data_IF_497735068722
#
_entry.id   IF_497735068722
#
_cell.length_a   1.000
_cell.length_b   1.000
_cell.length_c   1.000
_cell.angle_alpha   90.00
_cell.angle_beta   90.00
_cell.angle_gamma   90.00
#
_symmetry.space_group_name_H-M   'P 1'
#
loop_
_entity.id
_entity.type
_entity.pdbx_description
1 polymer ?
#
# COMPACT_ATOMS: atom_id res chain seq x y z
N UNK A 1 -3.93 -51.00 -62.39
CA UNK A 1 -3.23 -49.63 -61.98
C UNK A 1 -3.98 -48.80 -61.04
N UNK A 2 -4.14 -48.87 -59.68
CA UNK A 2 -4.89 -47.61 -59.01
C UNK A 2 -3.81 -46.65 -58.18
N UNK A 3 -4.29 -45.72 -58.83
CA UNK A 3 -3.42 -44.58 -57.86
C UNK A 3 -4.09 -43.95 -56.79
N UNK A 4 -3.71 -44.64 -55.30
CA UNK A 4 -4.32 -44.06 -54.27
C UNK A 4 -3.86 -43.00 -54.03
N UNK A 5 -4.72 -41.90 -54.13
CA UNK A 5 -4.38 -40.72 -53.68
C UNK A 5 -4.38 -40.77 -51.99
N UNK A 6 -3.43 -40.58 -51.37
CA UNK A 6 -3.14 -39.90 -50.06
C UNK A 6 -3.80 -39.03 -49.85
N UNK A 7 -4.66 -38.53 -49.50
CA UNK A 7 -5.44 -37.36 -48.87
C UNK A 7 -4.46 -36.88 -47.87
N UNK A 8 -3.51 -36.48 -46.95
CA UNK A 8 -2.89 -36.15 -45.98
C UNK A 8 -4.06 -34.75 -45.38
N UNK A 9 -4.57 -35.56 -44.29
CA UNK A 9 -5.36 -34.60 -43.39
C UNK A 9 -4.25 -33.56 -42.45
N UNK A 10 -4.80 -32.41 -43.58
CA UNK A 10 -3.68 -30.96 -42.14
C UNK A 10 -4.26 -31.32 -40.81
N UNK A 11 -3.92 -31.57 -40.19
CA UNK A 11 -4.46 -31.02 -38.64
C UNK A 11 -4.39 -29.64 -38.36
N UNK A 12 -5.36 -29.13 -38.32
CA UNK A 12 -6.01 -27.59 -37.96
C UNK A 12 -5.61 -27.56 -36.85
N UNK A 13 -4.17 -26.84 -36.45
CA UNK A 13 -3.87 -26.21 -35.51
C UNK A 13 -4.81 -25.08 -34.92
N UNK A 14 -5.96 -25.14 -34.15
CA UNK A 14 -6.62 -24.28 -33.55
C UNK A 14 -5.31 -23.28 -32.81
N UNK A 15 -5.64 -22.22 -32.94
CA UNK A 15 -4.75 -21.41 -32.64
C UNK A 15 -5.51 -20.59 -31.10
N UNK A 16 -5.08 -20.00 -30.26
CA UNK A 16 -5.82 -19.44 -29.17
C UNK A 16 -6.78 -18.09 -29.72
N UNK A 17 -5.89 -17.32 -30.29
CA UNK A 17 -6.23 -16.31 -31.33
C UNK A 17 -7.58 -16.42 -32.32
N UNK A 18 -8.17 -17.50 -32.64
CA UNK A 18 -8.84 -18.26 -33.37
C UNK A 18 -10.04 -18.53 -32.36
N UNK A 19 -9.75 -17.87 -30.98
CA UNK A 19 -11.61 -18.13 -30.39
C UNK A 19 -12.03 -17.00 -30.58
N UNK A 20 -13.32 -16.52 -29.99
CA UNK A 20 -14.70 -15.47 -29.58
C UNK A 20 -13.81 -14.68 -29.23
N UNK A 21 -13.81 -13.49 -29.21
CA UNK A 21 -13.81 -12.44 -28.39
C UNK A 21 -13.90 -12.67 -27.19
N UNK A 22 -15.46 -12.95 -26.71
CA UNK A 22 -15.59 -13.30 -25.59
C UNK A 22 -14.61 -14.28 -24.51
N UNK A 23 -14.73 -15.00 -25.22
CA UNK A 23 -13.30 -16.54 -24.86
C UNK A 23 -12.29 -15.83 -24.50
N UNK A 24 -11.64 -15.15 -25.28
CA UNK A 24 -10.64 -14.60 -24.74
C UNK A 24 -10.60 -13.40 -23.99
N UNK A 25 -12.17 -12.68 -23.90
CA UNK A 25 -11.69 -11.84 -22.63
C UNK A 25 -11.90 -12.45 -21.52
N UNK A 26 -12.92 -13.77 -21.14
CA UNK A 26 -12.93 -14.25 -20.56
C UNK A 26 -11.57 -15.08 -19.97
N UNK A 27 -10.63 -15.03 -20.18
CA UNK A 27 -9.64 -15.89 -20.16
C UNK A 27 -8.61 -14.58 -19.53
N UNK A 28 -8.44 -13.48 -20.36
CA UNK A 28 -7.90 -12.62 -19.75
C UNK A 28 -8.39 -12.28 -18.76
N UNK A 29 -9.60 -11.96 -18.21
CA UNK A 29 -9.86 -12.04 -16.90
C UNK A 29 -9.78 -12.58 -15.94
N UNK A 30 -9.42 -13.72 -15.99
CA UNK A 30 -8.31 -15.25 -15.15
C UNK A 30 -6.81 -14.79 -14.69
N UNK A 31 -6.40 -13.91 -15.76
CA UNK A 31 -5.31 -13.46 -15.45
C UNK A 31 -5.00 -12.04 -14.36
N UNK A 32 -4.05 -11.40 -14.64
CA UNK A 32 -3.62 -10.27 -13.94
C UNK A 32 -4.09 -8.87 -14.78
N UNK A 33 -4.05 -8.02 -14.41
CA UNK A 33 -4.09 -6.70 -15.16
C UNK A 33 -2.60 -6.36 -16.35
N UNK A 34 -1.81 -6.87 -16.08
CA UNK A 34 -0.09 -6.82 -16.42
C UNK A 34 -0.57 -7.69 -17.31
N UNK A 35 -0.44 -9.12 -17.29
CA UNK A 35 -1.11 -10.13 -18.28
C UNK A 35 -1.79 -9.68 -19.39
N UNK A 36 -2.44 -9.24 -18.64
CA UNK A 36 -3.99 -8.51 -19.67
C UNK A 36 -3.40 -7.36 -20.90
N UNK A 37 -2.60 -6.58 -20.47
CA UNK A 37 -1.73 -5.44 -21.01
C UNK A 37 -1.13 -6.28 -21.79
N UNK A 38 -0.04 -7.30 -21.62
CA UNK A 38 0.61 -7.97 -22.33
C UNK A 38 0.29 -8.78 -23.39
N UNK A 39 -0.95 -9.66 -22.90
CA UNK A 39 -1.52 -10.12 -24.01
C UNK A 39 -2.23 -9.22 -25.42
N UNK A 40 -2.15 -8.02 -24.85
CA UNK A 40 -2.84 -7.33 -25.79
C UNK A 40 -1.93 -6.52 -26.78
N UNK A 41 -0.70 -7.31 -26.97
CA UNK A 41 0.52 -6.98 -28.13
C UNK A 41 0.43 -7.92 -28.65
N UNK A 42 -0.09 -9.23 -28.54
CA UNK A 42 -0.05 -10.14 -29.34
C UNK A 42 -0.54 -10.50 -30.59
N UNK A 43 -1.67 -10.18 -30.73
CA UNK A 43 -2.66 -10.15 -31.82
C UNK A 43 -3.40 -8.43 -31.60
N UNK A 44 -4.60 -9.19 -32.95
CA UNK A 44 -5.59 -7.74 -32.73
C UNK A 44 -6.78 -8.47 -31.82
N UNK A 45 -6.48 -9.68 -31.97
CA UNK A 45 -8.37 -10.09 -31.02
C UNK A 45 -7.59 -10.41 -29.62
N UNK A 46 -6.65 -10.51 -29.09
CA UNK A 46 -6.28 -10.48 -27.73
C UNK A 46 -6.07 -8.94 -27.42
N UNK A 47 -5.48 -7.95 -28.45
CA UNK A 47 -5.88 -6.72 -28.39
C UNK A 47 -7.52 -5.83 -28.24
N UNK A 48 -8.36 -6.24 -28.82
CA UNK A 48 -10.00 -6.24 -28.64
C UNK A 48 -10.84 -6.72 -27.85
N UNK A 49 -10.32 -8.32 -27.03
CA UNK A 49 -10.69 -8.66 -26.00
C UNK A 49 -10.45 -7.91 -24.63
N UNK A 50 -8.68 -7.29 -24.69
CA UNK A 50 -8.09 -6.53 -23.50
C UNK A 50 -8.97 -5.44 -23.03
N UNK A 51 -9.64 -5.06 -24.38
CA UNK A 51 -10.18 -3.31 -24.10
C UNK A 51 -12.03 -4.01 -23.42
N UNK A 52 -12.28 -5.35 -23.42
CA UNK A 52 -13.51 -5.09 -23.11
C UNK A 52 -13.27 -5.31 -21.55
N UNK A 53 -14.90 -4.10 -21.18
CA UNK A 53 -15.09 -4.12 -19.67
C UNK A 53 -14.97 -5.36 -18.65
N UNK A 54 -15.14 -6.38 -19.37
CA UNK A 54 -15.83 -7.76 -18.98
C UNK A 54 -14.36 -8.02 -18.08
N UNK A 55 -13.05 -8.08 -18.94
CA UNK A 55 -11.83 -8.06 -18.36
C UNK A 55 -11.54 -7.21 -17.22
N UNK A 56 -12.07 -5.60 -17.51
CA UNK A 56 -11.44 -4.67 -16.27
C UNK A 56 -12.45 -4.51 -15.15
N UNK A 57 -13.44 -5.50 -15.22
CA UNK A 57 -14.37 -5.38 -13.86
C UNK A 57 -13.99 -6.71 -13.34
N UNK A 58 -13.37 -7.40 -13.20
CA UNK A 58 -12.69 -8.54 -12.53
C UNK A 58 -11.73 -7.74 -11.83
N UNK A 59 -11.04 -7.01 -12.17
CA UNK A 59 -9.58 -6.60 -11.98
C UNK A 59 -9.97 -5.03 -10.84
N UNK A 60 -11.04 -4.64 -11.19
CA UNK A 60 -11.62 -3.49 -10.46
C UNK A 60 -11.85 -4.08 -9.16
N UNK A 61 -11.57 -3.39 -7.59
CA UNK A 61 -12.68 -3.77 -6.32
C UNK A 61 -14.01 -3.29 -6.60
N UNK A 62 -14.90 -4.12 -6.20
CA UNK A 62 -16.38 -3.92 -6.05
C UNK A 62 -16.71 -2.48 -5.43
N UNK A 63 -16.08 -2.01 -4.85
CA UNK A 63 -16.27 -0.24 -4.40
C UNK A 63 -15.76 0.54 -5.11
N UNK A 64 -15.02 0.21 -6.18
CA UNK A 64 -14.74 1.68 -6.91
C UNK A 64 -15.44 2.68 -7.40
N UNK A 65 -16.25 2.40 -7.47
CA UNK A 65 -17.75 3.57 -8.03
C UNK A 65 -17.54 4.35 -7.00
N UNK A 66 -17.95 4.06 -5.57
CA UNK A 66 -17.50 4.75 -4.18
C UNK A 66 -16.39 5.23 -3.89
N UNK A 67 -15.35 5.00 -4.27
CA UNK A 67 -13.94 5.83 -4.21
C UNK A 67 -13.56 6.84 -5.09
N UNK A 68 -14.42 6.29 -6.50
CA UNK A 68 -14.15 7.45 -7.58
C UNK A 68 -15.73 8.62 -7.01
N UNK A 69 -17.01 8.70 -6.28
CA UNK A 69 -17.23 9.50 -5.44
C UNK A 69 -16.98 10.31 -4.31
N UNK A 70 -15.99 9.81 -3.93
CA UNK A 70 -15.81 10.32 -2.74
C UNK A 70 -14.28 11.22 -2.86
N UNK A 71 -14.18 11.35 -4.20
CA UNK A 71 -12.69 11.86 -4.34
C UNK A 71 -12.95 13.16 -4.01
N UNK A 72 -11.84 13.64 -3.34
CA UNK A 72 -11.89 15.52 -3.08
C UNK A 72 -11.22 16.12 -3.88
N UNK A 73 -11.15 15.66 -5.38
CA UNK A 73 -10.34 16.70 -6.80
C UNK A 73 -11.22 17.18 -7.28
N UNK A 74 -12.21 16.76 -7.41
CA UNK A 74 -13.01 17.53 -8.40
C UNK A 74 -12.78 17.58 -9.85
N UNK A 75 -12.01 16.81 -9.82
CA UNK A 75 -11.76 16.10 -11.21
C UNK A 75 -11.75 14.72 -11.67
N UNK A 76 -12.72 14.13 -11.92
CA UNK A 76 -12.64 12.65 -12.19
C UNK A 76 -12.58 12.85 -13.89
N UNK A 77 -11.88 12.35 -14.31
CA UNK A 77 -11.89 12.41 -15.43
C UNK A 77 -13.27 11.63 -16.14
N UNK A 78 -13.63 12.25 -17.13
CA UNK A 78 -14.72 11.34 -17.55
C UNK A 78 -14.39 9.81 -18.36
N UNK A 79 -14.67 9.14 -17.29
CA UNK A 79 -14.42 7.94 -17.49
C UNK A 79 -15.21 6.86 -18.58
N UNK A 80 -14.52 6.52 -19.45
CA UNK A 80 -15.44 6.01 -20.85
C UNK A 80 -15.20 4.47 -20.86
N UNK A 81 -14.65 3.92 -20.10
CA UNK A 81 -14.22 2.42 -19.81
C UNK A 81 -14.11 1.92 -18.63
N UNK A 82 -14.06 1.08 -18.09
CA UNK A 82 -13.81 0.20 -16.61
C UNK A 82 -12.17 0.27 -16.82
N UNK A 83 -11.73 0.07 -18.11
CA UNK A 83 -10.24 -0.11 -18.43
C UNK A 83 -9.71 1.41 -17.77
N UNK A 84 -10.67 2.64 -17.98
CA UNK A 84 -10.03 3.92 -18.10
C UNK A 84 -10.42 4.17 -16.70
N UNK A 85 -11.24 3.60 -16.13
CA UNK A 85 -11.18 3.68 -14.31
C UNK A 85 -10.51 2.92 -13.57
N UNK A 86 -9.38 1.70 -13.86
CA UNK A 86 -8.32 1.14 -13.43
C UNK A 86 -7.41 1.73 -13.41
N UNK A 87 -6.81 1.94 -15.04
CA UNK A 87 -5.54 2.88 -15.00
C UNK A 87 -5.51 4.43 -14.23
N UNK A 88 -6.37 4.91 -14.12
CA UNK A 88 -6.86 6.37 -13.14
C UNK A 88 -6.51 6.27 -12.13
N UNK A 89 -6.80 5.31 -11.33
CA UNK A 89 -6.73 4.61 -10.01
C UNK A 89 -5.30 3.89 -9.96
N UNK A 90 -5.07 3.45 -10.80
CA UNK A 90 -3.52 2.55 -10.79
C UNK A 90 -2.54 3.51 -10.71
N UNK A 91 -2.66 5.02 -11.63
CA UNK A 91 -1.74 5.60 -12.21
C UNK A 91 -0.99 6.78 -10.95
N UNK A 92 -2.16 7.23 -9.60
CA UNK A 92 -2.46 8.13 -8.85
C UNK A 92 -2.87 7.89 -7.52
N UNK A 93 -2.35 8.15 -6.54
CA UNK A 93 -3.10 7.94 -5.61
C UNK A 93 -4.49 8.99 -5.44
N UNK A 94 -5.85 8.16 -5.07
CA UNK A 94 -6.53 9.33 -5.16
C UNK A 94 -7.11 9.90 -3.47
N UNK A 95 -7.13 10.93 -3.43
CA UNK A 95 -7.64 11.10 -2.27
C UNK A 95 -9.64 11.42 -1.68
N UNK A 96 -9.16 11.11 -0.71
CA UNK A 96 -10.82 11.01 -0.19
C UNK A 96 -11.24 11.26 1.04
N UNK A 97 -12.45 11.04 1.59
CA UNK A 97 -12.44 11.53 2.89
C UNK A 97 -11.93 13.07 3.55
N UNK A 98 -12.31 13.89 2.66
CA UNK A 98 -11.59 15.09 2.94
C UNK A 98 -10.54 15.15 2.64
N UNK A 99 -9.67 14.62 2.07
CA UNK A 99 -8.41 14.58 1.34
C UNK A 99 -7.51 14.01 2.43
N UNK A 100 -7.78 13.36 3.91
CA UNK A 100 -7.16 12.50 4.80
C UNK A 100 -6.92 11.54 4.72
N UNK A 101 -7.33 10.71 3.44
CA UNK A 101 -7.26 8.84 3.08
C UNK A 101 -6.75 9.21 1.37
N UNK A 102 -5.70 8.40 1.02
CA UNK A 102 -5.59 7.81 -0.21
C UNK A 102 -5.11 6.77 -0.78
N UNK A 103 -6.32 6.62 -1.54
CA UNK A 103 -6.27 4.87 -2.05
C UNK A 103 -5.81 5.05 -3.76
N UNK A 104 -5.28 4.32 -4.04
CA UNK A 104 -5.09 3.75 -5.36
C UNK A 104 -4.71 1.80 -5.77
N UNK A 105 -4.72 1.53 -6.94
CA UNK A 105 -4.65 0.41 -6.74
C UNK A 105 -3.29 -0.54 -7.44
N UNK A 106 -2.66 -1.49 -6.98
CA UNK A 106 -1.89 -1.68 -7.15
C UNK A 106 -1.57 -2.52 -8.80
N UNK A 107 -0.82 -1.72 -9.44
CA UNK A 107 -0.67 -1.97 -11.42
C UNK A 107 -0.43 -3.32 -11.71
N UNK A 108 -0.27 -4.58 -10.72
CA UNK A 108 0.13 -5.62 -10.86
C UNK A 108 -1.13 -6.80 -10.56
N UNK A 109 -1.49 -6.28 -9.69
CA UNK A 109 -2.93 -6.97 -8.89
C UNK A 109 -3.90 -6.81 -8.93
N UNK A 110 -4.49 -5.18 -9.28
CA UNK A 110 -5.10 -4.47 -8.37
C UNK A 110 -6.25 -4.75 -7.37
N UNK A 111 -5.20 -5.22 -6.81
CA UNK A 111 -5.03 -4.82 -5.00
C UNK A 111 -5.44 -2.88 -4.25
N UNK A 112 -6.55 -2.93 -3.58
CA UNK A 112 -6.68 -1.48 -2.69
C UNK A 112 -5.36 -1.48 -2.24
N UNK A 113 -4.50 0.07 -2.34
CA UNK A 113 -3.74 0.37 -1.61
C UNK A 113 -4.20 1.44 -1.12
N UNK A 114 -3.94 1.88 0.85
CA UNK A 114 -4.59 2.68 1.03
C UNK A 114 -3.25 3.39 2.00
N UNK A 115 -3.36 4.90 2.09
CA UNK A 115 -2.51 5.74 3.04
C UNK A 115 -3.21 6.08 4.20
N UNK A 116 -3.97 6.10 5.35
CA UNK A 116 -3.94 7.19 6.64
C UNK A 116 -3.19 8.58 6.70
N UNK A 117 -3.69 9.74 6.17
CA UNK A 117 -3.01 11.06 6.20
C UNK A 117 -1.90 11.19 8.13
N UNK A 118 -1.16 11.85 8.55
CA UNK A 118 -1.09 12.08 10.06
C UNK A 118 -2.36 12.68 10.86
N UNK A 119 -3.18 13.46 10.09
CA UNK A 119 -4.46 13.75 10.53
C UNK A 119 -5.56 12.44 11.19
N UNK A 120 -5.55 11.21 10.15
CA UNK A 120 -5.98 10.06 10.92
C UNK A 120 -5.34 8.75 11.83
N UNK A 121 -3.89 9.48 12.44
CA UNK A 121 -3.38 8.85 13.03
C UNK A 121 -3.88 9.13 14.60
N UNK A 122 -3.99 8.34 15.85
CA UNK A 122 -4.45 8.66 16.88
C UNK A 122 -2.27 9.37 17.33
N UNK A 123 -2.49 9.93 17.73
CA UNK A 123 -0.73 10.85 18.41
C UNK A 123 -0.81 10.74 19.70
N UNK A 124 0.17 10.75 20.55
CA UNK A 124 -0.36 11.52 21.89
C UNK A 124 -0.05 12.20 22.18
N UNK A 125 -0.91 13.42 23.10
CA UNK A 125 -0.85 14.58 23.04
C UNK A 125 -0.94 15.51 21.66
N UNK A 126 -2.20 15.27 20.80
CA UNK A 126 -2.15 15.57 20.25
C UNK A 126 -3.29 17.14 19.23
N UNK A 127 -3.82 17.64 20.87
CA UNK A 127 -4.52 18.36 22.12
C UNK A 127 -3.56 19.45 21.72
N UNK A 128 -2.44 19.15 22.01
CA UNK A 128 -1.65 20.65 22.39
C UNK A 128 -0.86 20.55 21.90
N UNK A 129 0.00 22.52 21.31
CA UNK A 129 0.94 23.26 20.34
C UNK A 129 1.93 22.56 20.65
N UNK A 130 2.21 21.74 22.24
CA UNK A 130 3.72 21.54 23.22
C UNK A 130 4.36 20.29 22.03
N UNK A 131 3.33 19.15 21.68
CA UNK A 131 4.06 18.28 21.13
C UNK A 131 4.06 17.58 19.72
N UNK A 132 3.05 18.48 19.32
CA UNK A 132 2.88 17.79 17.74
C UNK A 132 2.39 19.56 17.23
N UNK A 133 2.99 19.70 15.84
CA UNK A 133 2.92 20.72 14.53
C UNK A 133 2.52 20.39 13.54
N UNK A 134 1.24 21.14 13.50
CA UNK A 134 0.48 20.53 12.19
C UNK A 134 1.12 21.53 11.02
N UNK A 135 1.78 21.05 9.70
CA UNK A 135 2.55 21.87 9.16
C UNK A 135 2.47 21.73 7.69
N UNK A 136 2.07 22.63 6.35
CA UNK A 136 2.19 22.05 4.91
C UNK A 136 3.61 21.57 4.98
N UNK A 137 3.71 20.27 3.81
CA UNK A 137 4.94 20.24 3.26
C UNK A 137 5.28 20.17 2.08
N UNK A 138 6.10 19.95 1.14
CA UNK A 138 5.74 20.12 -0.22
C UNK A 138 6.27 18.92 -0.39
N UNK A 139 6.55 17.97 -0.14
CA UNK A 139 6.59 16.49 -0.78
C UNK A 139 5.16 15.63 -0.56
N UNK A 140 4.66 16.34 0.52
CA UNK A 140 3.46 15.91 1.24
C UNK A 140 2.10 15.63 0.08
N UNK A 141 1.86 13.87 0.29
CA UNK A 141 0.34 14.19 -0.94
C UNK A 141 -0.48 14.61 -0.48
N UNK A 142 -0.92 15.39 1.36
CA UNK A 142 -1.36 15.46 2.33
C UNK A 142 -1.40 16.57 2.43
N UNK A 143 -2.25 17.82 2.94
CA UNK A 143 -2.31 19.25 3.44
C UNK A 143 -1.61 19.50 4.29
N UNK A 144 -1.42 18.37 5.15
CA UNK A 144 -0.48 18.59 6.26
C UNK A 144 0.49 17.38 6.80
N UNK A 145 1.24 18.04 7.41
CA UNK A 145 2.08 16.60 7.97
C UNK A 145 2.25 16.58 9.77
N UNK A 146 2.51 15.93 10.35
CA UNK A 146 2.42 16.11 11.75
C UNK A 146 4.12 16.08 12.15
N UNK A 147 4.51 17.27 12.57
CA UNK A 147 6.09 17.32 12.95
C UNK A 147 5.87 17.38 14.88
N UNK A 148 6.86 16.30 14.81
CA UNK A 148 6.89 16.06 16.54
C UNK A 148 8.14 17.58 17.48
N UNK A 149 7.32 17.82 17.61
CA UNK A 149 8.10 18.92 18.77
C UNK A 149 8.72 18.45 19.86
N UNK A 150 8.24 17.97 20.62
CA UNK A 150 8.58 17.29 22.05
C UNK A 150 7.53 15.97 22.69
N UNK A 151 8.22 14.89 23.09
CA UNK A 151 7.38 14.33 23.80
C UNK A 151 8.22 13.34 24.55
N UNK A 152 7.94 13.08 25.47
CA UNK A 152 8.77 11.65 26.37
C UNK A 152 8.22 10.19 26.04
N UNK A 153 6.80 10.08 25.70
CA UNK A 153 6.12 8.90 25.33
C UNK A 153 6.02 9.40 24.19
N UNK A 154 5.95 8.15 23.06
CA UNK A 154 5.80 8.55 21.75
C UNK A 154 4.74 6.96 21.30
N UNK A 155 3.77 7.02 20.94
CA UNK A 155 2.93 6.35 20.55
C UNK A 155 2.12 6.69 19.27
N UNK A 156 2.32 6.01 18.11
CA UNK A 156 1.33 6.47 16.87
C UNK A 156 0.44 5.02 16.77
N UNK A 157 -0.46 5.72 16.83
CA UNK A 157 -1.88 4.34 16.06
C UNK A 157 -2.25 4.49 14.98
N UNK A 158 -2.30 3.87 13.62
CA UNK A 158 -3.00 3.97 12.60
C UNK A 158 -4.16 3.09 12.83
N UNK A 159 -5.23 3.15 12.24
CA UNK A 159 -6.64 2.22 12.43
C UNK A 159 -7.68 1.92 10.53
N UNK A 160 -7.78 1.29 10.33
CA UNK A 160 -8.94 1.18 8.95
C UNK A 160 -9.69 -0.09 9.45
N UNK A 161 -10.60 -0.14 8.75
CA UNK A 161 -11.76 -1.46 8.70
C UNK A 161 -11.25 -2.52 7.92
N UNK A 162 -10.54 -3.75 7.34
CA UNK A 162 -10.15 -4.68 6.97
C UNK A 162 -11.29 -4.45 5.76
N UNK A 163 -11.93 -4.31 5.34
CA UNK A 163 -13.51 -4.15 4.14
C UNK A 163 -12.26 -2.75 3.36
N UNK A 164 -11.42 -1.82 3.78
CA UNK A 164 -10.89 -1.10 3.22
C UNK A 164 -9.68 -1.44 2.43
N UNK A 165 -9.42 -3.08 2.79
CA UNK A 165 -8.47 -3.32 2.00
C UNK A 165 -8.87 -5.00 0.97
N UNK A 166 -8.21 -5.40 0.03
CA UNK A 166 -8.92 -6.74 -0.74
C UNK A 166 -8.70 -7.70 0.27
N UNK A 167 -9.36 -8.83 -0.15
CA UNK A 167 -9.65 -9.78 0.84
C UNK A 167 -8.92 -10.75 -0.14
N UNK A 168 -8.35 -12.08 0.83
CA UNK A 168 -7.09 -12.88 0.22
C UNK A 168 -5.74 -12.42 0.09
N UNK A 169 -5.56 -11.27 0.48
CA UNK A 169 -4.30 -10.38 -0.08
C UNK A 169 -3.33 -10.04 0.98
N UNK A 170 -2.45 -10.33 0.92
CA UNK A 170 -0.80 -9.90 1.79
C UNK A 170 -0.55 -8.92 1.92
N UNK A 171 -0.79 -7.89 2.97
CA UNK A 171 -0.17 -6.84 3.07
C UNK A 171 0.79 -6.49 4.15
N UNK A 172 1.35 -5.31 3.41
CA UNK A 172 2.33 -5.01 4.41
C UNK A 172 1.88 -3.35 4.86
N UNK A 173 2.40 -2.55 6.05
CA UNK A 173 1.93 -1.89 6.34
C UNK A 173 3.04 -0.92 6.59
N UNK A 174 3.08 -0.09 6.73
CA UNK A 174 4.52 0.81 6.27
C UNK A 174 4.24 2.48 7.38
N UNK A 175 5.19 2.97 7.94
CA UNK A 175 5.10 4.24 8.62
C UNK A 175 6.11 5.03 7.59
N UNK A 176 5.44 6.42 6.91
CA UNK A 176 5.63 6.98 5.97
C UNK A 176 6.08 8.30 6.95
N UNK A 177 7.50 8.52 6.84
CA UNK A 177 7.92 9.46 7.68
C UNK A 177 9.67 10.21 7.43
N UNK A 178 9.57 11.65 7.71
CA UNK A 178 10.92 12.33 7.34
C UNK A 178 11.49 12.54 9.25
N UNK A 179 12.63 12.68 8.57
CA UNK A 179 13.26 13.45 10.46
C UNK A 179 14.19 14.62 9.90
N UNK A 180 13.71 16.11 10.66
CA UNK A 180 14.54 17.14 10.69
C UNK A 180 15.71 17.29 10.98
N UNK A 181 15.97 17.95 9.67
CA UNK A 181 18.13 17.88 9.11
C UNK A 181 18.46 18.19 10.82
N UNK A 182 17.81 19.27 11.50
CA UNK A 182 18.74 19.82 13.14
C UNK A 182 17.93 19.00 13.74
N UNK A 183 18.47 19.42 15.20
CA UNK A 183 17.56 19.32 16.22
C UNK A 183 16.90 17.96 16.49
N UNK A 184 16.49 16.88 15.63
CA UNK A 184 15.83 15.88 16.10
C UNK A 184 16.67 14.76 17.24
N UNK A 185 16.39 14.21 18.05
CA UNK A 185 16.19 13.56 19.27
C UNK A 185 15.68 12.68 19.70
N UNK A 186 16.46 11.56 20.02
CA UNK A 186 15.64 10.10 20.75
C UNK A 186 14.78 9.31 19.52
N UNK A 187 15.46 9.38 18.46
CA UNK A 187 15.14 8.57 17.25
C UNK A 187 15.59 7.39 17.21
N UNK A 188 16.61 7.31 17.81
CA UNK A 188 17.94 6.56 17.49
C UNK A 188 18.43 5.11 18.62
N UNK A 189 17.08 5.26 19.68
CA UNK A 189 17.61 4.33 20.67
C UNK A 189 17.16 2.71 19.78
N UNK A 190 17.34 2.09 20.96
CA UNK A 190 17.25 0.31 20.14
C UNK A 190 15.71 0.03 20.74
N UNK A 191 15.11 1.15 21.84
CA UNK A 191 13.57 0.19 22.53
C UNK A 191 12.37 1.06 21.39
N UNK A 192 12.53 1.06 20.09
CA UNK A 192 11.32 1.35 19.25
C UNK A 192 10.46 -0.21 18.44
N UNK A 193 9.77 -0.20 18.73
CA UNK A 193 8.40 -1.29 18.07
C UNK A 193 7.43 -0.94 17.42
N UNK A 194 7.23 -1.73 16.44
CA UNK A 194 5.82 -1.55 15.96
C UNK A 194 4.82 -3.28 15.78
N UNK A 195 4.06 -2.66 15.95
CA UNK A 195 2.34 -3.71 16.00
C UNK A 195 1.60 -3.62 14.76
N UNK A 196 1.49 -5.18 14.13
CA UNK A 196 0.20 -4.94 13.78
C UNK A 196 -0.94 -5.96 13.68
N UNK A 197 -1.99 -5.39 13.77
CA UNK A 197 -3.51 -6.60 15.04
C UNK A 197 -4.53 -6.47 13.58
N UNK A 198 -5.02 -7.70 13.60
CA UNK A 198 -6.17 -7.02 13.23
C UNK A 198 -7.33 -8.34 14.04
N UNK A 199 -8.65 -7.55 14.53
CA UNK A 199 -9.59 -7.45 15.54
C UNK A 199 -8.94 -8.07 16.65
N UNK A 200 -8.22 -7.31 17.19
CA UNK A 200 -7.84 -7.36 18.01
C UNK A 200 -6.77 -8.31 19.00
N UNK A 201 -6.30 -8.76 17.51
CA UNK A 201 -5.01 -10.36 17.46
C UNK A 201 -4.17 -9.56 17.03
N UNK A 202 -3.02 -9.91 17.75
CA UNK A 202 -1.61 -9.46 17.23
C UNK A 202 -1.04 -10.23 15.84
N UNK A 203 -0.90 -9.47 14.73
CA UNK A 203 -0.23 -10.45 13.43
C UNK A 203 0.86 -10.60 13.48
N UNK A 204 1.68 -9.16 13.69
CA UNK A 204 3.21 -8.90 13.81
C UNK A 204 3.51 -8.10 14.51
N UNK A 205 4.72 -8.57 15.08
CA UNK A 205 5.37 -7.56 15.96
C UNK A 205 7.35 -7.52 15.78
N UNK A 206 7.41 -6.18 15.85
CA UNK A 206 9.11 -6.18 15.29
C UNK A 206 9.77 -4.72 16.28
N UNK A 207 11.06 -5.36 16.84
CA UNK A 207 11.61 -4.18 16.74
C UNK A 207 12.63 -3.11 15.76
N UNK A 208 12.13 -1.92 15.88
CA UNK A 208 12.74 -1.25 14.72
C UNK A 208 13.46 -0.04 15.09
N UNK A 209 13.82 0.48 14.48
CA UNK A 209 14.91 1.78 14.75
C UNK A 209 14.81 2.90 13.29
N UNK A 210 14.15 3.76 13.88
CA UNK A 210 13.90 5.32 12.82
C UNK A 210 15.43 5.82 12.01
N UNK A 211 16.18 5.78 13.08
CA UNK A 211 17.38 6.51 12.87
C UNK A 211 18.99 5.56 13.17
N UNK A 212 19.18 4.53 12.84
CA UNK A 212 19.77 3.55 12.95
C UNK A 212 21.47 3.78 12.64
N UNK A 213 21.75 4.63 12.07
CA UNK A 213 22.88 5.44 11.40
C UNK A 213 23.52 6.81 11.92
N UNK A 214 22.66 6.93 13.26
CA UNK A 214 22.98 8.31 13.51
C UNK A 214 24.17 7.64 14.43
N UNK A 215 24.60 9.18 15.19
CA UNK A 215 25.82 9.28 16.09
C UNK A 215 25.35 8.39 17.59
N UNK A 216 23.92 8.83 17.90
CA UNK A 216 23.36 8.12 18.86
C UNK A 216 23.54 6.74 19.08
N UNK A 217 22.84 6.00 17.85
CA UNK A 217 22.50 4.67 17.66
C UNK A 217 23.96 4.00 17.74
N UNK A 218 24.56 4.36 17.39
CA UNK A 218 26.54 3.92 17.19
C UNK A 218 27.08 3.54 18.60
N UNK A 219 26.07 4.93 19.82
CA UNK A 219 26.85 4.54 21.43
C UNK A 219 25.74 3.49 22.03
N UNK A 220 24.54 2.54 21.20
CA UNK A 220 23.86 1.62 21.25
C UNK A 220 24.05 0.45 21.14
N UNK A 221 25.08 0.24 19.91
CA UNK A 221 25.12 -0.81 19.37
C UNK A 221 26.52 -1.38 20.09
N UNK A 222 26.66 -1.45 20.91
CA UNK A 222 27.97 -1.88 21.79
C UNK A 222 27.03 -2.91 23.07
N UNK A 223 25.56 -2.52 23.04
CA UNK A 223 24.30 -2.62 24.29
C UNK A 223 23.59 -3.77 23.56
N UNK A 224 24.06 -3.88 22.33
CA UNK A 224 23.46 -4.87 21.20
C UNK A 224 23.22 -6.34 21.82
N UNK A 225 22.02 -6.56 22.44
CA UNK A 225 21.65 -7.97 22.67
C UNK A 225 22.90 -9.34 22.01
N UNK A 226 22.93 -10.09 23.24
CA UNK A 226 24.36 -11.25 22.81
C UNK A 226 23.93 -12.02 22.11
N UNK A 227 22.94 -12.62 21.46
CA UNK A 227 22.23 -13.19 20.45
C UNK A 227 22.82 -12.95 18.91
N UNK A 228 23.74 -11.99 18.57
CA UNK A 228 24.17 -11.76 17.43
C UNK A 228 23.33 -11.65 15.98
N UNK A 229 21.97 -11.93 16.20
CA UNK A 229 20.86 -11.38 14.95
C UNK A 229 20.66 -10.09 15.62
N UNK A 230 20.66 -9.27 15.11
CA UNK A 230 20.28 -7.91 14.51
C UNK A 230 18.90 -7.62 14.12
N UNK A 231 18.23 -8.52 14.73
CA UNK A 231 16.42 -8.62 14.00
C UNK A 231 15.61 -6.72 14.44
N UNK A 232 15.93 -5.70 13.99
CA UNK A 232 15.70 -4.49 14.43
C UNK A 232 15.70 -4.31 12.89
N UNK A 233 14.62 -3.68 12.08
CA UNK A 233 14.45 -3.25 10.83
C UNK A 233 15.22 -1.61 10.88
N UNK A 234 15.32 -1.93 9.65
CA UNK A 234 15.58 0.08 9.42
C UNK A 234 14.80 0.21 8.31
N UNK A 235 14.52 1.91 8.32
CA UNK A 235 14.13 2.54 6.97
C UNK A 235 14.52 2.39 5.82
N UNK A 236 13.48 2.12 4.40
CA UNK A 236 14.37 2.46 3.32
C UNK A 236 13.72 3.73 3.19
N UNK A 237 14.61 4.52 2.08
CA UNK A 237 14.73 5.84 1.42
C UNK A 237 13.94 5.52 -0.16
N UNK A 238 12.66 6.04 -0.16
CA UNK A 238 11.54 6.28 -0.77
C UNK A 238 12.08 7.02 -2.21
N UNK A 239 11.61 7.29 -3.36
CA UNK A 239 11.77 7.71 -4.67
C UNK A 239 11.57 9.26 -4.46
N UNK A 240 10.46 9.74 -3.45
CA UNK A 240 9.96 10.82 -3.41
C UNK A 240 10.78 11.35 -2.55
N UNK A 241 12.13 10.93 -1.42
CA UNK A 241 12.54 11.06 -0.75
C UNK A 241 12.20 11.25 0.67
N UNK A 242 10.65 10.59 1.06
CA UNK A 242 10.52 10.28 2.34
C UNK A 242 11.01 8.83 2.86
N UNK A 243 11.33 8.68 4.09
CA UNK A 243 12.08 7.55 4.54
C UNK A 243 10.41 6.42 4.81
N UNK A 244 10.52 5.02 4.43
CA UNK A 244 9.32 4.22 5.38
C UNK A 244 9.77 3.52 5.95
N UNK A 245 9.02 2.97 6.73
CA UNK A 245 9.69 1.76 7.60
C UNK A 245 8.48 1.20 7.67
N UNK A 246 8.63 -0.20 7.39
CA UNK A 246 7.73 -1.58 7.23
C UNK A 246 7.26 -2.00 8.74
N UNK A 247 6.11 -1.38 9.25
CA UNK A 247 5.60 -1.90 10.56
C UNK A 247 5.62 -3.18 10.85
N UNK A 248 4.84 -4.08 9.86
CA UNK A 248 4.70 -5.51 9.80
C UNK A 248 4.05 -6.41 8.78
N UNK A 249 3.39 -7.52 8.80
CA UNK A 249 2.60 -7.97 7.62
C UNK A 249 1.23 -8.59 8.19
N UNK A 250 0.26 -8.52 7.28
CA UNK A 250 -0.69 -9.07 8.08
C UNK A 250 -1.89 -9.86 6.53
N UNK A 251 -2.24 -10.86 6.46
CA UNK A 251 -3.36 -11.39 5.48
C UNK A 251 -4.91 -11.12 5.86
N UNK A 252 -5.16 -9.94 4.66
CA UNK A 252 -6.31 -10.16 5.19
C UNK A 252 -7.61 -11.36 4.23
N UNK A 253 -8.82 -12.02 4.90
CA UNK A 253 -9.32 -12.67 4.79
C UNK A 253 -10.71 -12.20 4.54
N UNK A 254 -11.66 -13.09 3.79
CA UNK A 254 -12.67 -12.45 3.74
C UNK A 254 -13.85 -12.08 4.70
N UNK A 255 -13.83 -13.26 5.72
CA UNK A 255 -14.27 -13.26 6.98
C UNK A 255 -13.84 -12.07 7.30
N UNK A 256 -12.87 -11.57 7.68
CA UNK A 256 -12.23 -10.68 8.34
C UNK A 256 -13.25 -9.00 7.88
N UNK A 257 -13.24 -9.60 6.57
CA UNK A 257 -13.61 -8.16 5.98
C UNK A 257 -15.48 -7.76 6.22
N UNK A 258 -15.99 -8.98 6.08
CA UNK A 258 -17.48 -9.07 6.31
C UNK A 258 -17.77 -9.06 7.38
N UNK A 259 -16.84 -9.34 8.73
CA UNK A 259 -17.24 -9.48 10.12
C UNK A 259 -17.07 -7.66 10.76
N UNK A 260 -16.48 -6.87 9.56
CA UNK A 260 -15.97 -5.69 9.54
C UNK A 260 -14.94 -5.39 10.69
N UNK A 261 -14.08 -6.49 10.90
CA UNK A 261 -13.27 -6.40 11.58
C UNK A 261 -12.09 -4.90 11.72
N UNK A 262 -11.65 -4.53 12.50
CA UNK A 262 -10.26 -3.50 12.38
C UNK A 262 -8.58 -3.77 12.44
N UNK A 263 -8.21 -3.17 11.24
CA UNK A 263 -6.87 -3.19 11.23
C UNK A 263 -6.42 -2.48 12.31
N UNK A 264 -5.43 -2.90 12.90
CA UNK A 264 -4.48 -1.50 14.15
C UNK A 264 -2.88 -1.86 13.61
N UNK A 265 -2.54 -0.80 13.43
CA UNK A 265 -0.92 -0.80 13.66
C UNK A 265 -0.57 0.28 14.56
N UNK A 266 0.70 -0.02 15.07
CA UNK A 266 1.58 0.73 16.19
C UNK A 266 2.76 0.87 15.75
N UNK A 267 3.15 2.25 16.16
CA UNK A 267 5.22 2.27 16.44
C UNK A 267 4.64 3.33 18.19
N UNK A 268 5.57 2.55 18.75
CA UNK A 268 5.99 2.77 20.20
C UNK A 268 7.14 2.71 20.15
N UNK A 269 7.58 3.87 21.21
CA UNK A 269 8.99 3.86 22.18
C UNK A 269 8.89 3.71 23.36
N UNK A 270 9.60 2.69 23.38
CA UNK A 270 9.06 1.87 25.29
C UNK A 270 9.59 2.72 26.25
N UNK A 271 10.77 3.68 25.86
CA UNK A 271 11.26 4.33 26.74
C UNK A 271 10.73 5.73 27.44
N UNK A 272 10.67 6.31 28.27
CA UNK A 272 10.90 7.85 28.69
C UNK A 272 12.09 8.87 28.88
N UNK A 273 11.99 9.00 27.30
CA UNK A 273 12.76 9.97 27.14
C UNK A 273 12.50 10.69 26.22
N UNK A 274 13.62 12.49 25.83
CA UNK A 274 12.94 13.20 25.44
C UNK A 274 13.10 12.81 23.48
N UNK A 275 12.09 12.83 22.98
CA UNK A 275 11.98 12.90 21.63
C UNK A 275 11.51 13.99 20.55
N UNK A 276 12.00 14.23 19.53
CA UNK A 276 11.57 15.38 18.81
C UNK A 276 12.33 15.14 17.67
N UNK A 277 11.17 15.96 16.56
CA UNK A 277 12.05 15.88 14.83
C UNK A 277 11.43 14.82 13.70
N UNK A 278 10.86 14.42 14.61
CA UNK A 278 10.20 13.03 13.58
C UNK A 278 8.61 14.19 12.59
N UNK A 279 8.71 13.55 10.98
CA UNK A 279 8.15 14.25 10.80
C UNK A 279 6.99 12.78 10.03
N UNK A 280 5.69 12.74 10.32
CA UNK A 280 4.78 11.92 9.49
C UNK A 280 3.85 12.14 8.35
N UNK A 281 4.48 11.99 7.33
CA UNK A 281 3.11 12.31 6.51
C UNK A 281 2.06 10.97 6.87
N UNK A 282 1.97 9.80 6.52
CA UNK A 282 0.88 8.77 6.32
C UNK A 282 1.47 7.49 7.38
N UNK A 283 0.37 6.44 7.16
CA UNK A 283 0.29 5.17 7.83
C UNK A 283 0.33 4.44 6.24
N UNK A 284 0.93 3.82 5.30
CA UNK A 284 0.31 3.24 3.70
C UNK A 284 0.36 1.78 4.57
N UNK A 285 -0.90 1.34 3.90
CA UNK A 285 -0.77 -0.12 3.20
C UNK A 285 -0.86 -0.80 2.39
N UNK A 286 0.13 -2.01 1.15
CA UNK A 286 0.06 -2.10 0.44
C UNK A 286 0.32 -3.56 0.17
N UNK A 287 -0.11 -4.89 -1.08
CA UNK A 287 0.13 -5.50 -0.88
C UNK A 287 1.22 -5.89 -1.17
N UNK A 288 1.77 -7.17 -1.12
CA UNK A 288 3.44 -7.99 -1.03
C UNK A 288 3.28 -9.17 -1.77
#
# INVERSE_FOLDING_TARGET
>A
MDTASTATAEEEVTRLEDLPESCLAHVLALTSPRDACRCATLSLSFRVAAESDAVWDRFLPPDYRAILLRCCSGRTPPLSSKKDAYLWLSNGAVRVDEGDTAVWLAKESGAKCVALSARKLSLPWDDGEFSWRWTPHPRSRFAEVAQLVHCTGLEIYGRLPAAALTPRTDYAAYLVFDVADEGHRGLSFPDQETTVAVGGRAASRHAVCLRPDDDEACKFRGVARADGHDGVRRPARREDRWAEMEMGRLRIDEAMALEKEEVMVSFEVLEWYPKRGLIIEAVEFRPV
#
